data_IF_485040728858
#
_entry.id   IF_485040728858
#
_cell.length_a   1.000
_cell.length_b   1.000
_cell.length_c   1.000
_cell.angle_alpha   90.00
_cell.angle_beta   90.00
_cell.angle_gamma   90.00
#
_symmetry.space_group_name_H-M   'P 1'
#
loop_
_entity.id
_entity.type
_entity.pdbx_description
1 polymer ?
#
# COMPACT_ATOMS: atom_id res chain seq x y z
N UNK A 1 -29.59 -3.15 54.23
CA UNK A 1 -29.46 -3.24 52.84
C UNK A 1 -28.04 -3.92 52.31
N UNK A 2 -28.27 -5.36 52.16
CA UNK A 2 -26.90 -5.68 51.64
C UNK A 2 -26.61 -5.62 49.74
N UNK A 3 -26.06 -4.83 49.13
CA UNK A 3 -25.90 -4.30 48.16
C UNK A 3 -25.09 -5.40 47.48
N UNK A 4 -25.29 -6.12 47.00
CA UNK A 4 -24.32 -7.14 45.57
C UNK A 4 -23.83 -6.40 44.72
N UNK A 5 -22.35 -6.01 44.95
CA UNK A 5 -21.61 -5.74 43.73
C UNK A 5 -21.83 -6.93 42.12
N UNK A 6 -22.30 -6.16 41.39
CA UNK A 6 -22.50 -6.54 39.59
C UNK A 6 -21.17 -7.05 39.18
N UNK A 7 -20.59 -7.62 39.03
CA UNK A 7 -19.47 -8.16 38.49
C UNK A 7 -19.61 -6.94 36.82
N UNK A 8 -18.41 -6.61 36.55
CA UNK A 8 -17.75 -6.19 35.11
C UNK A 8 -17.95 -4.59 35.03
N UNK A 9 -16.60 -3.83 35.59
CA UNK A 9 -16.42 -2.84 35.43
C UNK A 9 -15.68 -2.52 33.69
N UNK A 10 -16.02 -1.38 33.24
CA UNK A 10 -16.35 -1.14 32.01
C UNK A 10 -14.57 -1.62 30.85
N UNK A 11 -14.74 -2.23 29.71
CA UNK A 11 -14.19 -1.86 29.13
C UNK A 11 -15.05 -1.00 28.18
N UNK A 12 -14.98 -0.03 27.38
CA UNK A 12 -14.72 1.14 26.41
C UNK A 12 -13.78 -0.06 25.10
N UNK A 13 -14.04 -0.84 24.45
CA UNK A 13 -13.29 -1.05 24.04
C UNK A 13 -13.13 -0.47 22.61
N UNK A 14 -12.42 0.68 22.74
CA UNK A 14 -11.85 1.40 21.10
C UNK A 14 -10.84 0.42 20.24
N UNK A 15 -11.67 -0.38 19.73
CA UNK A 15 -11.07 -1.33 18.55
C UNK A 15 -10.66 -0.54 17.45
N UNK A 16 -9.25 -0.11 17.49
CA UNK A 16 -8.18 0.43 17.28
C UNK A 16 -8.14 -0.58 16.44
N UNK A 17 -8.56 -0.39 14.65
CA UNK A 17 -8.35 -1.02 13.78
C UNK A 17 -6.93 -0.67 12.84
N UNK A 18 -6.16 -1.69 13.59
CA UNK A 18 -4.82 -1.52 12.61
C UNK A 18 -4.73 -1.97 11.33
N UNK A 19 -5.10 -1.01 10.27
CA UNK A 19 -5.15 -1.62 8.86
C UNK A 19 -3.64 -1.85 8.79
N UNK A 20 -3.28 -3.00 7.99
CA UNK A 20 -2.49 -3.72 7.57
C UNK A 20 -1.90 -2.43 6.55
N UNK A 21 -0.30 -2.28 6.33
CA UNK A 21 0.39 -1.98 5.22
C UNK A 21 -0.13 -2.45 4.38
N UNK A 22 -0.56 -3.29 4.05
CA UNK A 22 -0.92 -4.21 3.04
C UNK A 22 -2.16 -4.12 2.28
N UNK A 23 -3.43 -4.02 3.27
CA UNK A 23 -4.90 -3.48 3.11
C UNK A 23 -4.87 -2.21 2.12
N UNK A 24 -4.15 -1.37 2.68
CA UNK A 24 -3.61 0.09 1.76
C UNK A 24 -3.26 0.12 0.67
N UNK A 25 -2.02 -0.68 0.01
CA UNK A 25 -1.54 -0.74 -0.99
C UNK A 25 -2.63 -1.52 -1.65
N UNK A 26 -3.33 -2.49 -1.77
CA UNK A 26 -4.01 -3.33 -2.37
C UNK A 26 -4.91 -2.44 -3.25
N UNK A 27 -5.02 -2.89 -4.64
CA UNK A 27 -6.13 -2.24 -5.25
C UNK A 27 -6.08 -0.55 -5.67
N UNK A 28 -4.64 -0.43 -5.07
CA UNK A 28 -4.41 1.19 -5.98
C UNK A 28 -3.27 1.19 -6.71
N UNK A 29 -3.61 2.22 -8.12
CA UNK A 29 -2.88 1.79 -9.19
C UNK A 29 -1.89 4.00 -9.44
N UNK A 30 -1.02 3.62 -9.62
CA UNK A 30 -0.40 4.95 -10.07
C UNK A 30 0.26 5.08 -11.09
N UNK A 31 0.30 6.33 -11.69
CA UNK A 31 0.79 6.92 -12.74
C UNK A 31 2.13 7.88 -12.62
N UNK A 32 3.02 7.57 -13.68
CA UNK A 32 4.60 7.91 -12.73
C UNK A 32 3.96 9.67 -13.76
N UNK A 33 4.63 10.42 -12.61
CA UNK A 33 4.39 12.28 -13.12
C UNK A 33 6.00 12.29 -13.10
N UNK A 34 6.88 12.09 -12.15
CA UNK A 34 8.23 13.01 -12.47
C UNK A 34 9.14 11.44 -12.22
N UNK A 35 10.34 11.48 -12.58
CA UNK A 35 11.63 10.70 -11.93
C UNK A 35 12.84 11.41 -11.79
N UNK A 36 13.87 10.19 -10.91
CA UNK A 36 14.95 11.09 -9.99
C UNK A 36 15.59 11.75 -9.14
N UNK A 37 15.82 12.17 -8.71
CA UNK A 37 16.71 12.72 -6.93
C UNK A 37 15.33 13.50 -6.52
N UNK A 38 14.85 13.56 -5.43
CA UNK A 38 13.67 14.42 -5.32
C UNK A 38 14.76 16.17 -5.00
N UNK A 39 15.62 16.46 -5.23
CA UNK A 39 15.85 17.68 -5.42
C UNK A 39 15.57 18.56 -6.63
N UNK A 40 15.24 17.21 -7.43
CA UNK A 40 15.49 17.80 -8.86
C UNK A 40 14.93 16.91 -9.90
N UNK A 41 13.45 16.76 -9.70
CA UNK A 41 12.53 15.26 -10.49
C UNK A 41 12.62 15.75 -12.06
N UNK A 42 12.48 14.86 -12.95
CA UNK A 42 12.60 15.06 -14.05
C UNK A 42 10.94 14.66 -14.53
N UNK A 43 9.81 15.67 -15.21
CA UNK A 43 8.91 15.48 -15.56
C UNK A 43 8.66 14.36 -16.18
N UNK A 44 8.03 13.24 -16.03
CA UNK A 44 7.19 12.32 -17.32
C UNK A 44 7.45 12.26 -18.84
N UNK A 45 7.79 11.65 -19.66
CA UNK A 45 7.83 11.90 -20.95
C UNK A 45 5.98 12.42 -21.68
N UNK A 46 5.75 13.18 -22.09
CA UNK A 46 4.25 13.39 -22.36
C UNK A 46 3.75 12.54 -23.21
N UNK A 47 2.82 12.15 -23.14
CA UNK A 47 2.33 11.17 -23.82
C UNK A 47 2.88 9.47 -23.39
N UNK A 48 3.94 9.46 -22.72
CA UNK A 48 4.31 8.30 -21.56
C UNK A 48 3.19 8.28 -20.73
N UNK A 49 2.62 6.80 -20.31
CA UNK A 49 1.54 6.47 -19.51
C UNK A 49 2.05 5.36 -18.69
N UNK A 50 3.73 5.62 -18.09
CA UNK A 50 4.12 4.25 -17.27
C UNK A 50 3.26 4.22 -15.66
N UNK A 51 3.01 3.28 -15.41
CA UNK A 51 2.13 2.82 -14.46
C UNK A 51 2.52 1.97 -13.94
N UNK A 52 1.81 1.59 -12.35
CA UNK A 52 2.41 0.56 -11.15
C UNK A 52 1.10 0.67 -10.44
N UNK A 53 0.75 -1.23 -10.44
CA UNK A 53 -0.57 -1.21 -9.58
C UNK A 53 0.02 -2.35 -8.96
N UNK A 54 -0.83 -2.28 -7.43
CA UNK A 54 -0.79 -3.81 -6.86
C UNK A 54 -1.82 -4.49 -7.10
N UNK A 55 -1.65 -5.83 -7.01
CA UNK A 55 -2.80 -6.95 -7.32
C UNK A 55 -3.96 -6.86 -6.00
N UNK A 56 -4.85 -7.25 -6.39
CA UNK A 56 -6.18 -7.78 -5.52
C UNK A 56 -5.59 -8.17 -4.97
N UNK A 57 -5.25 -9.99 -5.81
CA UNK A 57 -5.37 -11.26 -5.35
C UNK A 57 -4.07 -11.06 -4.11
N UNK A 58 -3.51 -10.16 -3.88
CA UNK A 58 -2.19 -10.21 -2.57
C UNK A 58 -0.59 -10.18 -3.52
N UNK A 59 -0.24 -9.74 -3.08
CA UNK A 59 1.29 -9.70 -2.97
C UNK A 59 2.41 -9.53 -4.49
N UNK A 60 1.41 -8.96 -5.63
CA UNK A 60 1.72 -8.86 -6.79
C UNK A 60 1.59 -7.29 -6.84
N UNK A 61 2.55 -7.09 -7.93
CA UNK A 61 2.60 -5.84 -8.84
C UNK A 61 2.65 -5.86 -10.01
N UNK A 62 2.19 -4.96 -11.13
CA UNK A 62 2.10 -5.12 -12.51
C UNK A 62 2.24 -3.16 -12.49
N UNK A 63 2.81 -3.38 -14.03
CA UNK A 63 3.11 -2.33 -14.65
C UNK A 63 3.37 -2.29 -16.12
N UNK A 64 3.76 -0.65 -16.80
CA UNK A 64 3.76 -0.80 -17.82
C UNK A 64 4.22 0.40 -18.21
N UNK A 65 5.32 0.26 -18.93
CA UNK A 65 6.27 1.47 -19.18
C UNK A 65 6.32 1.92 -20.61
N UNK A 66 4.84 2.09 -21.37
CA UNK A 66 4.69 2.01 -22.56
C UNK A 66 5.57 1.22 -24.14
N UNK A 67 6.60 0.74 -23.65
CA UNK A 67 7.20 -0.63 -24.21
C UNK A 67 7.20 -1.45 -24.14
N UNK A 68 7.70 -2.08 -22.43
CA UNK A 68 7.32 -2.94 -21.96
C UNK A 68 6.47 -3.16 -20.38
N UNK A 69 5.99 -3.94 -19.94
CA UNK A 69 5.37 -4.34 -19.48
C UNK A 69 5.79 -5.25 -18.45
N UNK A 70 5.81 -5.09 -16.60
CA UNK A 70 6.82 -5.64 -16.29
C UNK A 70 5.74 -6.01 -14.61
N UNK A 71 6.27 -7.66 -14.17
CA UNK A 71 5.62 -8.06 -12.66
C UNK A 71 6.69 -8.26 -12.07
N UNK A 72 6.45 -8.66 -10.83
CA UNK A 72 6.58 -9.31 -9.50
C UNK A 72 5.95 -9.09 -8.40
N UNK A 73 6.88 -9.42 -6.94
CA UNK A 73 6.16 -9.52 -5.77
C UNK A 73 6.61 -8.67 -4.67
N UNK A 74 6.12 -8.01 -4.17
CA UNK A 74 5.77 -7.14 -3.04
C UNK A 74 5.51 -7.51 -2.05
N UNK A 75 6.18 -6.94 -0.98
CA UNK A 75 6.09 -7.37 0.71
C UNK A 75 5.64 -6.23 1.28
N UNK A 76 4.48 -5.59 2.47
CA UNK A 76 4.63 -4.55 3.19
C UNK A 76 4.65 -4.78 4.30
N UNK A 77 5.34 -3.45 5.09
CA UNK A 77 5.43 -3.45 6.16
C UNK A 77 5.32 -2.25 6.94
N UNK A 78 4.23 -1.81 7.73
CA UNK A 78 4.22 -0.97 8.15
C UNK A 78 3.43 0.48 7.70
N UNK A 79 4.79 1.29 7.18
CA UNK A 79 4.69 2.45 6.39
C UNK A 79 5.78 2.18 5.10
N UNK A 80 6.50 1.21 4.81
CA UNK A 80 7.52 0.76 3.75
C UNK A 80 7.04 -0.34 3.26
N UNK A 81 7.56 -0.58 1.80
CA UNK A 81 7.37 -1.93 1.16
C UNK A 81 8.41 -2.42 0.51
N UNK A 82 8.86 -3.44 0.34
CA UNK A 82 9.89 -3.84 -0.14
C UNK A 82 9.40 -4.55 -1.79
N UNK A 83 10.25 -4.50 -3.08
CA UNK A 83 9.89 -4.95 -4.63
C UNK A 83 10.73 -6.20 -4.65
N UNK A 84 10.50 -7.58 -4.56
CA UNK A 84 11.18 -7.98 -5.07
C UNK A 84 12.14 -8.24 -6.73
N UNK A 85 12.78 -9.23 -7.16
CA UNK A 85 13.22 -8.88 -8.58
C UNK A 85 12.08 -8.74 -9.55
N UNK A 86 12.25 -7.61 -10.08
CA UNK A 86 11.19 -7.33 -11.31
C UNK A 86 11.34 -8.27 -12.76
N UNK A 87 10.51 -8.68 -13.05
CA UNK A 87 10.79 -9.48 -14.77
C UNK A 87 9.83 -8.39 -16.08
#
# INVERSE_FOLDING_TARGET
MRLRVIVAIGVLVLVISCTSADESLRHTSWTLVALGPASAPQPALEGSAATFSFSEDGNGITGDTGCNTYWGSYEADGESFTIAELS
#
